data_IF_226412837962
#
_entry.id   IF_226412837962
#
_cell.length_a   1.000
_cell.length_b   1.000
_cell.length_c   1.000
_cell.angle_alpha   90.00
_cell.angle_beta   90.00
_cell.angle_gamma   90.00
#
_symmetry.space_group_name_H-M   'P 1'
#
loop_
_entity.id
_entity.type
_entity.pdbx_description
1 polymer ?
#
# COMPACT_ATOMS: atom_id res chain seq x y z
N UNK A 1 12.22 6.54 18.14
CA UNK A 1 10.60 5.76 18.38
C UNK A 1 11.48 4.38 17.60
N UNK A 2 11.42 3.02 18.45
CA UNK A 2 11.72 1.94 17.83
C UNK A 2 10.00 1.27 17.94
N UNK A 3 9.68 1.57 16.21
CA UNK A 3 8.18 1.43 16.04
C UNK A 3 7.98 -0.38 16.08
N UNK A 4 8.95 -0.65 14.78
CA UNK A 4 9.09 -1.74 14.25
C UNK A 4 9.92 -3.09 14.76
N UNK A 5 11.09 -2.21 14.51
CA UNK A 5 12.23 -3.20 15.02
C UNK A 5 12.04 -4.44 16.03
N UNK A 6 11.41 -4.11 17.43
CA UNK A 6 11.53 -5.15 18.06
C UNK A 6 9.57 -6.54 17.67
N UNK A 7 9.17 -6.02 16.74
CA UNK A 7 8.52 -6.96 16.55
C UNK A 7 9.14 -7.65 15.15
N UNK A 8 10.01 -7.13 14.46
CA UNK A 8 10.71 -7.80 13.33
C UNK A 8 11.73 -8.78 14.02
N UNK A 9 12.76 -8.16 15.08
CA UNK A 9 13.07 -8.89 15.99
C UNK A 9 12.62 -10.68 16.48
N UNK A 10 11.26 -9.86 16.81
CA UNK A 10 10.20 -11.66 17.21
C UNK A 10 10.19 -12.34 16.36
N UNK A 11 9.81 -11.54 15.25
CA UNK A 11 9.26 -12.39 14.16
C UNK A 11 10.67 -13.59 13.42
N UNK A 12 12.21 -12.61 13.56
CA UNK A 12 12.93 -13.89 12.90
C UNK A 12 13.49 -14.24 13.84
N UNK A 13 13.47 -14.50 15.45
CA UNK A 13 13.79 -15.24 16.32
C UNK A 13 12.09 -16.71 16.13
N UNK A 14 11.21 -16.46 16.33
CA UNK A 14 10.07 -17.61 16.20
C UNK A 14 10.61 -17.84 14.71
N UNK A 15 10.78 -17.38 13.57
CA UNK A 15 11.66 -18.03 12.44
C UNK A 15 12.41 -19.26 12.52
N UNK A 16 13.52 -19.08 13.78
CA UNK A 16 14.70 -19.72 13.95
C UNK A 16 14.01 -20.99 14.95
N UNK A 17 13.28 -20.76 15.47
CA UNK A 17 12.58 -21.84 16.51
C UNK A 17 11.42 -22.89 15.66
N UNK A 18 11.13 -22.34 14.34
CA UNK A 18 10.08 -22.69 13.91
C UNK A 18 11.26 -24.10 12.55
N UNK A 19 12.38 -23.27 12.43
CA UNK A 19 13.12 -23.92 11.56
C UNK A 19 14.22 -24.99 12.22
N UNK A 20 14.19 -25.19 13.52
CA UNK A 20 14.60 -25.89 14.82
C UNK A 20 13.64 -27.13 14.77
N UNK A 21 12.53 -26.46 15.28
CA UNK A 21 11.02 -27.55 15.55
C UNK A 21 11.05 -28.67 13.90
N UNK A 22 11.22 -28.04 13.21
CA UNK A 22 11.10 -28.79 11.79
C UNK A 22 12.00 -29.58 11.62
N UNK A 23 13.59 -29.53 11.93
CA UNK A 23 14.72 -30.11 11.91
C UNK A 23 14.47 -31.35 13.12
N UNK A 24 13.63 -31.07 13.79
CA UNK A 24 13.23 -32.27 15.14
C UNK A 24 12.50 -33.33 14.56
N UNK A 25 11.23 -33.06 13.63
CA UNK A 25 10.95 -33.94 13.20
C UNK A 25 10.72 -34.20 12.02
N UNK A 26 11.50 -33.97 11.08
CA UNK A 26 11.88 -34.83 9.62
C UNK A 26 12.64 -35.62 9.83
N UNK A 27 12.25 -36.92 8.82
CA UNK A 27 13.47 -37.80 8.60
C UNK A 27 15.01 -37.43 7.91
N UNK A 28 15.71 -37.74 8.50
CA UNK A 28 17.34 -37.55 7.96
C UNK A 28 17.87 -37.37 6.51
N UNK A 29 16.69 -36.68 5.82
CA UNK A 29 17.09 -36.69 4.28
C UNK A 29 16.62 -35.61 3.72
N UNK A 30 16.59 -34.44 4.49
CA UNK A 30 16.89 -33.40 3.56
C UNK A 30 17.66 -32.40 4.84
N UNK A 31 18.85 -32.52 4.51
CA UNK A 31 20.07 -31.93 5.30
C UNK A 31 20.90 -30.91 4.63
N UNK A 32 20.07 -30.00 3.24
CA UNK A 32 21.15 -29.22 2.49
C UNK A 32 20.80 -28.47 2.59
N UNK A 33 19.71 -27.70 4.09
CA UNK A 33 19.02 -26.38 4.17
C UNK A 33 19.78 -26.04 5.79
N UNK A 34 21.42 -25.38 5.07
CA UNK A 34 21.52 -24.64 6.96
C UNK A 34 20.39 -23.57 7.19
N UNK A 35 20.58 -23.61 8.50
CA UNK A 35 19.02 -23.34 9.60
C UNK A 35 19.47 -21.69 8.80
N UNK A 36 18.21 -21.57 7.78
CA UNK A 36 18.48 -20.28 7.91
C UNK A 36 18.09 -19.35 8.86
N UNK A 37 19.00 -18.52 9.36
CA UNK A 37 19.64 -17.66 10.92
C UNK A 37 18.72 -16.69 10.08
N UNK A 38 17.59 -16.19 10.37
CA UNK A 38 16.95 -15.27 10.19
C UNK A 38 17.32 -14.21 11.25
N UNK A 39 17.99 -13.10 11.06
CA UNK A 39 18.35 -11.92 11.79
C UNK A 39 17.85 -10.41 11.71
N UNK A 40 17.69 -9.88 12.54
CA UNK A 40 17.60 -8.20 11.69
C UNK A 40 18.81 -7.64 12.19
N UNK A 41 18.98 -6.94 11.25
CA UNK A 41 20.13 -5.72 10.63
C UNK A 41 19.26 -4.05 10.55
N UNK A 42 19.98 -3.17 10.82
CA UNK A 42 20.40 -1.80 10.33
C UNK A 42 20.40 -2.05 8.65
N UNK A 43 19.73 -1.15 7.88
CA UNK A 43 19.92 -1.33 6.59
C UNK A 43 20.80 -0.42 5.93
N UNK A 44 21.54 0.42 6.63
CA UNK A 44 22.44 1.04 6.70
C UNK A 44 23.92 0.18 7.24
N UNK A 45 24.21 -0.69 7.86
CA UNK A 45 25.36 -1.31 8.08
C UNK A 45 25.18 -2.55 7.53
N UNK A 46 24.49 -3.13 6.24
CA UNK A 46 23.87 -4.51 6.13
C UNK A 46 25.06 -4.45 4.60
N UNK A 47 25.45 -5.36 4.97
CA UNK A 47 26.52 -6.07 3.62
C UNK A 47 25.93 -7.29 2.60
N UNK A 48 25.80 -7.45 1.13
CA UNK A 48 25.11 -8.75 0.95
C UNK A 48 25.92 -10.19 0.81
N UNK A 49 25.58 -10.99 1.40
CA UNK A 49 26.11 -11.95 1.53
C UNK A 49 25.39 -13.33 0.30
N UNK A 50 26.37 -13.83 -0.14
CA UNK A 50 25.77 -14.83 -1.60
C UNK A 50 24.99 -15.72 -1.36
N UNK A 51 23.92 -16.22 -1.46
CA UNK A 51 23.04 -17.28 -1.44
C UNK A 51 21.92 -17.21 -0.19
N UNK A 52 22.04 -15.86 0.37
CA UNK A 52 21.08 -15.01 1.63
C UNK A 52 19.78 -14.98 0.57
N UNK A 53 19.17 -14.72 1.76
CA UNK A 53 17.23 -14.02 1.37
C UNK A 53 17.38 -13.36 1.98
N UNK A 54 16.74 -11.85 1.47
CA UNK A 54 16.71 -10.71 1.99
C UNK A 54 15.32 -10.44 2.43
N UNK A 55 15.19 -10.23 3.43
CA UNK A 55 13.47 -9.26 3.87
C UNK A 55 13.71 -7.51 3.74
N UNK A 56 13.14 -6.69 2.99
CA UNK A 56 13.58 -5.65 3.44
C UNK A 56 12.39 -4.46 3.96
N UNK A 57 12.83 -4.21 4.62
CA UNK A 57 11.60 -3.26 5.47
C UNK A 57 12.30 -1.82 6.20
N UNK A 58 12.22 -1.19 4.42
CA UNK A 58 12.15 -0.03 4.06
C UNK A 58 11.50 0.06 2.47
N UNK A 59 10.88 1.97 2.63
CA UNK A 59 11.08 1.96 1.57
C UNK A 59 11.47 2.20 0.07
N UNK A 60 10.97 1.88 -1.14
CA UNK A 60 12.11 2.33 -2.32
C UNK A 60 12.46 3.53 -2.22
N UNK A 61 11.73 4.73 -2.31
CA UNK A 61 12.17 6.37 -1.64
C UNK A 61 13.14 6.27 -0.93
N UNK A 62 13.92 5.32 0.40
CA UNK A 62 14.78 5.28 0.89
C UNK A 62 15.53 5.25 0.60
N UNK A 63 15.85 4.54 -0.63
CA UNK A 63 17.39 4.24 -0.84
C UNK A 63 18.73 5.13 -1.09
N UNK A 64 17.99 6.48 -1.62
CA UNK A 64 19.16 7.38 -1.27
C UNK A 64 19.77 7.22 0.14
N UNK A 65 19.13 7.92 1.21
CA UNK A 65 19.11 7.56 2.21
C UNK A 65 19.79 6.38 3.25
N UNK A 66 20.09 5.16 2.47
CA UNK A 66 20.89 4.28 2.79
C UNK A 66 22.29 3.84 1.92
N UNK A 67 23.20 4.42 2.95
CA UNK A 67 25.00 3.77 2.80
C UNK A 67 24.67 2.83 2.05
N UNK A 68 25.74 1.86 0.85
CA UNK A 68 26.33 1.41 0.10
C UNK A 68 25.22 -0.13 -0.44
N UNK A 69 23.88 0.98 -0.58
CA UNK A 69 22.54 0.25 -1.12
C UNK A 69 22.93 -0.75 -1.99
N UNK A 70 24.11 0.33 -3.21
CA UNK A 70 23.84 -0.08 -4.52
C UNK A 70 24.98 -1.39 -4.32
N UNK A 71 25.58 -1.91 -3.26
CA UNK A 71 26.16 -2.99 -2.96
C UNK A 71 25.01 -4.24 -3.28
N UNK A 72 23.89 -4.05 -2.68
CA UNK A 72 22.50 -5.09 -2.63
C UNK A 72 22.05 -4.94 -3.78
N UNK A 73 22.02 -3.65 -4.28
CA UNK A 73 21.15 -3.67 -5.30
C UNK A 73 21.38 -4.76 -6.78
N UNK A 74 23.24 -4.25 -6.67
CA UNK A 74 23.93 -4.84 -8.00
C UNK A 74 24.18 -6.49 -7.75
N UNK A 75 24.07 -7.11 -5.83
CA UNK A 75 23.83 -8.41 -5.86
C UNK A 75 22.74 -9.07 -6.16
N UNK A 76 21.49 -8.48 -5.84
CA UNK A 76 20.32 -8.96 -6.34
C UNK A 76 20.57 -9.27 -7.96
N UNK A 77 20.98 -8.18 -8.50
CA UNK A 77 20.75 -7.94 -9.99
C UNK A 77 21.44 -9.06 -10.83
N UNK A 78 22.61 -9.78 -10.16
CA UNK A 78 23.51 -10.51 -10.25
C UNK A 78 22.73 -11.90 -9.83
N UNK A 79 21.71 -12.04 -8.75
CA UNK A 79 21.31 -13.38 -8.12
C UNK A 79 22.06 -13.72 -7.64
N UNK A 80 23.17 -12.85 -6.60
CA UNK A 80 23.78 -13.77 -5.48
C UNK A 80 22.98 -13.76 -4.49
N UNK A 81 21.79 -12.60 -4.02
CA UNK A 81 21.02 -13.03 -3.28
C UNK A 81 19.54 -12.32 -4.03
N UNK A 82 18.62 -12.73 -2.88
CA UNK A 82 16.89 -12.82 -3.41
C UNK A 82 16.52 -11.63 -2.32
N UNK A 83 15.67 -10.67 -2.98
CA UNK A 83 14.88 -9.73 -2.17
C UNK A 83 13.69 -9.84 -1.99
N UNK A 84 12.76 -9.71 -0.98
CA UNK A 84 11.53 -9.64 -0.65
C UNK A 84 10.94 -8.52 0.17
N UNK A 85 10.05 -7.28 0.36
CA UNK A 85 9.37 -7.03 -1.49
C UNK A 85 10.52 -6.71 -2.28
N UNK A 86 10.38 -6.79 -3.99
CA UNK A 86 11.03 -6.68 -4.83
C UNK A 86 11.47 -5.50 -5.14
N UNK A 87 12.53 -5.08 -5.16
CA UNK A 87 12.91 -3.56 -5.57
C UNK A 87 12.45 -3.53 -7.42
N UNK A 88 10.86 -2.62 -7.09
CA UNK A 88 10.16 -2.68 -8.61
C UNK A 88 9.21 -1.27 -7.79
N UNK A 89 9.93 -0.08 -8.60
CA UNK A 89 9.53 1.44 -8.00
C UNK A 89 8.00 1.22 -8.49
N UNK A 90 7.53 1.03 -9.82
CA UNK A 90 6.13 0.87 -10.05
C UNK A 90 5.29 0.48 -9.34
N UNK A 91 5.39 -0.82 -8.40
CA UNK A 91 4.30 -1.68 -7.77
C UNK A 91 4.19 -0.62 -6.29
N UNK A 92 4.77 0.22 -6.03
CA UNK A 92 4.21 1.21 -5.21
C UNK A 92 3.58 2.74 -5.64
N UNK A 93 3.42 2.80 -7.01
CA UNK A 93 2.73 3.97 -7.71
C UNK A 93 1.26 3.79 -7.32
N UNK A 94 0.77 5.10 -7.39
CA UNK A 94 -0.90 5.33 -7.17
C UNK A 94 -1.41 5.54 -8.05
N UNK A 95 -0.83 5.92 -9.45
CA UNK A 95 -1.26 5.81 -11.09
C UNK A 95 -1.60 5.18 -11.36
N UNK A 96 -1.01 3.84 -11.18
CA UNK A 96 -2.01 2.51 -11.58
C UNK A 96 -3.96 2.48 -11.23
N UNK A 97 -4.07 3.35 -10.38
CA UNK A 97 -5.31 3.39 -10.17
C UNK A 97 -6.07 4.15 -11.37
N UNK A 98 -5.53 5.00 -11.64
CA UNK A 98 -6.15 6.07 -12.77
C UNK A 98 -5.80 5.27 -14.51
N UNK A 99 -4.96 5.34 -14.01
CA UNK A 99 -4.72 4.27 -15.64
C UNK A 99 -5.28 2.97 -15.47
N UNK A 100 -5.78 2.41 -15.05
CA UNK A 100 -6.84 1.14 -14.71
C UNK A 100 -8.37 1.87 -15.57
N UNK A 101 -8.36 2.55 -15.23
CA UNK A 101 -9.69 3.72 -15.73
C UNK A 101 -9.40 4.46 -16.93
N UNK A 102 -8.53 4.60 -17.31
CA UNK A 102 -8.59 4.76 -18.96
C UNK A 102 -8.87 4.54 -19.81
N UNK A 103 -9.67 5.05 -20.98
CA UNK A 103 -10.47 4.07 -21.38
C UNK A 103 -9.67 4.02 -22.84
N UNK A 104 -8.52 4.58 -23.58
CA UNK A 104 -7.76 3.40 -24.32
C UNK A 104 -7.03 2.56 -23.99
N UNK A 105 -6.55 2.49 -22.45
CA UNK A 105 -6.12 1.58 -21.72
C UNK A 105 -7.16 0.34 -21.54
N UNK A 106 -8.64 0.45 -21.70
CA UNK A 106 -9.40 -0.76 -21.49
C UNK A 106 -9.35 -1.81 -22.25
N UNK A 107 -8.93 -1.86 -23.30
CA UNK A 107 -9.04 -2.91 -23.70
C UNK A 107 -7.50 -4.13 -23.78
N UNK A 108 -6.46 -2.83 -23.70
CA UNK A 108 -5.65 -3.32 -23.12
C UNK A 108 -5.37 -4.48 -21.24
N UNK A 109 -5.95 -3.79 -20.64
CA UNK A 109 -6.19 -4.32 -19.64
C UNK A 109 -7.49 -5.60 -19.30
N UNK A 110 -8.55 -5.83 -20.23
CA UNK A 110 -9.55 -6.64 -20.60
C UNK A 110 -8.51 -7.99 -21.29
N UNK A 111 -7.45 -7.54 -22.10
CA UNK A 111 -6.71 -8.29 -22.70
C UNK A 111 -5.89 -9.16 -21.57
N UNK A 112 -4.96 -8.64 -20.67
CA UNK A 112 -3.73 -9.04 -19.79
C UNK A 112 -4.26 -9.68 -19.09
N UNK A 113 -5.24 -8.91 -18.28
CA UNK A 113 -6.18 -9.67 -16.89
C UNK A 113 -7.32 -10.32 -17.20
N UNK A 114 -7.56 -10.54 -18.55
CA UNK A 114 -9.06 -10.98 -18.62
C UNK A 114 -10.60 -10.75 -18.19
N UNK A 115 -11.72 -10.87 -18.59
CA UNK A 115 -12.77 -9.92 -18.63
C UNK A 115 -13.39 -10.58 -17.34
N UNK A 116 -13.33 -11.55 -16.91
CA UNK A 116 -13.76 -11.73 -15.32
C UNK A 116 -12.67 -10.97 -13.88
N UNK A 117 -11.33 -11.04 -14.47
CA UNK A 117 -10.69 -10.34 -13.13
C UNK A 117 -10.55 -8.78 -13.42
N UNK A 118 -10.79 -8.06 -14.71
CA UNK A 118 -11.14 -6.87 -14.71
C UNK A 118 -12.24 -6.51 -13.91
N UNK A 119 -13.47 -7.25 -14.77
CA UNK A 119 -14.62 -6.57 -13.85
C UNK A 119 -14.72 -6.69 -12.15
N UNK A 120 -13.76 -7.75 -11.67
CA UNK A 120 -13.93 -8.04 -10.56
C UNK A 120 -12.76 -6.72 -9.66
N UNK A 121 -11.91 -6.48 -10.50
CA UNK A 121 -10.95 -5.07 -10.07
C UNK A 121 -11.40 -3.49 -10.15
N UNK A 122 -12.24 -3.58 -11.17
CA UNK A 122 -13.61 -2.34 -11.56
C UNK A 122 -14.05 -2.29 -10.17
N UNK A 123 -14.80 -3.44 -9.23
CA UNK A 123 -15.66 -2.85 -8.01
C UNK A 123 -14.96 -2.71 -6.86
N UNK A 124 -13.56 -2.91 -7.26
CA UNK A 124 -12.22 -2.67 -5.70
C UNK A 124 -12.03 -1.56 -5.26
N UNK A 125 -11.45 -1.47 -7.26
CA UNK A 125 -10.36 0.15 -7.61
C UNK A 125 -11.61 0.75 -7.53
N UNK A 126 -11.55 1.97 -6.63
CA UNK A 126 -12.49 3.17 -7.13
C UNK A 126 -12.16 3.68 -8.26
N UNK A 127 -12.89 4.49 -9.06
CA UNK A 127 -12.80 5.55 -10.07
C UNK A 127 -11.93 6.41 -9.77
N UNK A 128 -10.93 6.54 -10.89
CA UNK A 128 -9.57 7.32 -10.39
C UNK A 128 -9.27 8.43 -11.87
N UNK A 129 -8.92 9.35 -11.37
CA UNK A 129 -7.97 10.45 -12.92
C UNK A 129 -7.16 10.54 -12.26
N UNK A 130 -6.19 10.73 -13.19
CA UNK A 130 -4.85 11.35 -13.74
C UNK A 130 -5.19 12.93 -13.64
N UNK A 131 -4.87 13.80 -12.72
CA UNK A 131 -4.65 15.80 -12.74
C UNK A 131 -3.38 15.98 -14.07
N UNK A 132 -3.74 15.15 -14.67
CA UNK A 132 -3.55 15.79 -15.90
C UNK A 132 -3.75 17.33 -16.63
N UNK A 133 -2.52 18.26 -16.66
CA UNK A 133 -3.05 19.43 -16.98
C UNK A 133 -3.00 20.05 -18.44
N UNK A 134 -2.71 18.77 -19.16
CA UNK A 134 -3.22 18.82 -20.49
C UNK A 134 -4.84 19.22 -21.11
N UNK A 135 -4.71 21.09 -21.87
CA UNK A 135 -6.13 21.35 -22.38
C UNK A 135 -6.93 20.48 -22.97
N UNK A 136 -8.37 20.18 -23.02
CA UNK A 136 -8.97 19.59 -23.50
C UNK A 136 -9.83 20.12 -24.77
N UNK A 137 -9.85 19.22 -25.73
CA UNK A 137 -10.73 19.60 -27.00
C UNK A 137 -12.06 20.37 -26.27
N UNK A 138 -12.51 21.69 -27.42
CA UNK A 138 -14.07 22.01 -26.55
C UNK A 138 -15.74 21.54 -26.16
N UNK A 139 -15.55 19.93 -27.13
CA UNK A 139 -16.72 19.40 -26.54
C UNK A 139 -16.30 18.26 -26.19
N UNK A 140 -15.12 18.25 -25.53
CA UNK A 140 -14.60 17.05 -24.27
C UNK A 140 -14.64 17.33 -23.11
N UNK A 141 -14.64 16.11 -22.00
CA UNK A 141 -14.84 16.41 -20.98
C UNK A 141 -14.23 15.78 -19.60
N UNK A 142 -14.00 16.06 -18.45
CA UNK A 142 -13.07 14.93 -17.85
C UNK A 142 -15.10 13.83 -16.78
N UNK A 143 -14.94 12.85 -17.41
CA UNK A 143 -15.61 11.84 -17.32
C UNK A 143 -15.85 11.73 -15.86
N UNK A 144 -17.22 11.65 -15.48
CA UNK A 144 -18.23 11.19 -14.24
C UNK A 144 -17.75 13.03 -13.55
N UNK A 145 -17.06 13.96 -14.11
CA UNK A 145 -16.82 15.29 -13.18
C UNK A 145 -17.97 16.03 -13.86
N UNK A 146 -17.85 15.64 -15.46
CA UNK A 146 -18.71 17.04 -16.19
C UNK A 146 -17.86 18.16 -16.13
N UNK A 147 -16.52 18.45 -15.88
CA UNK A 147 -15.39 19.19 -16.02
C UNK A 147 -14.79 19.68 -18.10
N UNK A 148 -14.45 20.77 -18.12
CA UNK A 148 -13.97 20.56 -19.04
C UNK A 148 -11.97 20.90 -18.42
N UNK A 149 -11.61 21.67 -17.79
CA UNK A 149 -10.48 21.93 -16.57
C UNK A 149 -10.53 21.90 -15.29
N UNK A 150 -9.40 21.40 -14.90
CA UNK A 150 -9.06 20.73 -13.21
C UNK A 150 -9.28 22.15 -12.65
N UNK A 151 -9.16 23.29 -12.59
CA UNK A 151 -9.52 24.20 -11.90
C UNK A 151 -11.11 24.18 -11.57
N UNK A 152 -11.99 24.01 -12.53
CA UNK A 152 -13.59 23.92 -12.10
C UNK A 152 -13.77 22.70 -10.97
N UNK A 153 -12.83 21.87 -10.61
CA UNK A 153 -12.76 21.19 -9.58
C UNK A 153 -12.77 21.71 -8.52
N UNK A 154 -12.22 22.79 -8.42
CA UNK A 154 -11.72 23.42 -7.39
C UNK A 154 -12.56 24.67 -6.54
N UNK A 155 -13.64 24.62 -7.65
CA UNK A 155 -15.43 25.10 -7.57
C UNK A 155 -16.54 24.35 -7.12
N UNK A 156 -16.20 23.41 -6.89
CA UNK A 156 -17.34 22.07 -6.14
C UNK A 156 -17.69 22.47 -4.82
N UNK A 157 -19.22 21.85 -4.51
CA UNK A 157 -19.13 22.57 -3.46
C UNK A 157 -18.64 21.35 -2.54
N UNK A 158 -18.60 21.36 -1.33
CA UNK A 158 -18.13 20.78 -0.09
C UNK A 158 -19.03 18.90 0.10
N UNK A 159 -19.87 18.86 -0.67
CA UNK A 159 -20.85 18.02 -0.72
C UNK A 159 -20.40 16.96 -1.92
N UNK A 160 -19.67 17.61 -2.94
CA UNK A 160 -19.33 17.13 -4.65
C UNK A 160 -17.92 17.36 -4.17
N UNK A 161 -16.94 16.96 -3.37
CA UNK A 161 -15.62 17.23 -3.09
C UNK A 161 -15.59 16.08 -1.66
N UNK A 162 -16.78 14.93 -2.13
CA UNK A 162 -16.23 13.15 -1.68
C UNK A 162 -15.16 12.71 -2.57
N UNK A 163 -13.77 13.34 -2.97
CA UNK A 163 -12.86 12.69 -3.70
C UNK A 163 -11.47 13.45 -2.88
N UNK A 164 -10.98 12.39 -3.34
CA UNK A 164 -9.05 11.72 -2.59
C UNK A 164 -7.94 12.63 -3.39
N UNK A 165 -7.75 13.59 -3.44
CA UNK A 165 -6.10 13.53 -3.75
C UNK A 165 -5.15 12.48 -3.50
N UNK A 166 -4.01 11.96 -3.95
CA UNK A 166 -2.75 11.17 -3.68
C UNK A 166 -2.40 11.17 -4.61
N UNK A 167 -1.17 12.06 -4.09
CA UNK A 167 0.72 11.90 -4.56
C UNK A 167 0.69 10.58 -5.27
N UNK A 168 1.15 10.46 -6.53
CA UNK A 168 2.26 9.07 -6.58
C UNK A 168 3.46 9.48 -6.94
N UNK A 169 4.17 8.50 -7.40
CA UNK A 169 5.57 8.92 -7.38
C UNK A 169 6.26 8.10 -5.85
N UNK A 170 7.52 8.10 -6.18
CA UNK A 170 8.68 8.04 -5.05
C UNK A 170 8.10 9.10 -4.38
N UNK A 171 7.71 9.57 -3.84
CA UNK A 171 7.64 10.63 -2.63
C UNK A 171 7.52 10.49 -1.41
N UNK A 172 8.47 10.94 -0.75
CA UNK A 172 8.25 10.59 1.01
C UNK A 172 6.78 11.29 1.60
N UNK A 173 6.33 12.29 0.69
CA UNK A 173 4.75 12.33 1.15
C UNK A 173 3.96 11.07 1.14
N UNK A 174 4.27 9.86 0.51
CA UNK A 174 3.43 8.63 -0.27
C UNK A 174 3.39 8.34 1.32
N UNK A 175 3.71 8.14 2.43
CA UNK A 175 3.99 7.51 3.54
C UNK A 175 2.79 7.94 4.48
N UNK A 176 2.25 7.44 5.40
CA UNK A 176 1.29 7.66 6.48
C UNK A 176 0.15 8.94 6.77
N UNK A 177 -0.52 8.88 5.94
CA UNK A 177 -1.51 9.57 4.75
C UNK A 177 -1.14 11.25 5.10
N UNK A 178 0.26 11.75 5.01
CA UNK A 178 0.43 12.81 4.82
C UNK A 178 0.64 13.13 3.06
N UNK A 179 0.76 12.25 2.49
CA UNK A 179 0.09 12.70 0.59
C UNK A 179 -1.19 12.41 0.15
N UNK A 180 -2.41 12.26 1.25
CA UNK A 180 -3.61 12.27 0.90
C UNK A 180 -4.51 13.24 1.82
N UNK A 181 -5.25 13.91 0.67
CA UNK A 181 -6.43 14.83 1.38
C UNK A 181 -8.10 14.79 0.51
N UNK A 182 -8.95 14.53 1.42
CA UNK A 182 -10.23 14.49 1.44
C UNK A 182 -10.84 16.32 1.02
N UNK A 183 -11.56 16.39 -0.16
CA UNK A 183 -11.65 17.25 -0.50
C UNK A 183 -13.03 17.93 0.65
N UNK A 184 -13.94 17.12 0.97
CA UNK A 184 -14.64 17.12 1.56
C UNK A 184 -14.69 17.96 3.41
N UNK A 185 -13.26 17.49 3.59
CA UNK A 185 -12.60 17.69 4.98
C UNK A 185 -12.17 19.39 4.90
N UNK A 186 -11.72 19.83 3.67
CA UNK A 186 -11.26 20.89 3.26
C UNK A 186 -11.95 21.85 2.90
N UNK A 187 -11.30 23.44 3.59
CA UNK A 187 -11.63 24.47 3.43
C UNK A 187 -11.53 24.89 1.80
N UNK A 188 -12.37 25.84 1.47
CA UNK A 188 -12.32 25.76 -0.19
C UNK A 188 -10.98 26.32 -0.51
N UNK A 189 -10.35 27.34 -0.64
CA UNK A 189 -9.27 27.76 -0.52
C UNK A 189 -7.65 26.93 -0.52
N UNK A 190 -8.09 25.63 0.86
CA UNK A 190 -6.76 25.17 0.83
C UNK A 190 -7.45 23.66 -0.30
N UNK A 191 -8.25 23.22 -0.71
CA UNK A 191 -8.81 22.81 -1.98
C UNK A 191 -8.25 22.66 -3.29
N UNK A 192 -8.50 24.30 -3.18
CA UNK A 192 -7.63 24.92 -4.70
C UNK A 192 -6.79 24.75 -4.95
N UNK A 193 -5.90 25.23 -3.99
CA UNK A 193 -4.27 25.09 -3.22
C UNK A 193 -3.67 23.99 -3.63
N UNK A 194 -4.76 22.71 -3.36
CA UNK A 194 -3.86 21.34 -3.75
C UNK A 194 -4.07 21.06 -4.95
N UNK A 195 -5.06 21.32 -5.57
CA UNK A 195 -5.40 21.20 -7.22
C UNK A 195 -4.47 22.05 -7.87
N UNK A 196 -4.25 23.37 -7.63
CA UNK A 196 -2.81 24.04 -8.17
C UNK A 196 -1.56 23.74 -8.53
N UNK A 197 -1.56 23.33 -6.90
CA UNK A 197 -0.05 22.50 -7.01
C UNK A 197 0.00 21.11 -7.26
N UNK A 198 -1.00 20.50 -7.74
CA UNK A 198 -1.05 19.08 -8.30
C UNK A 198 -1.04 18.93 -10.07
N UNK A 199 -1.61 20.47 -10.34
CA UNK A 199 -1.50 20.90 -11.85
C UNK A 199 0.06 21.43 -12.14
N UNK A 200 0.28 22.14 -11.20
CA UNK A 200 1.87 22.60 -11.45
C UNK A 200 3.00 21.39 -11.37
N UNK A 201 3.13 20.65 -10.50
CA UNK A 201 4.26 19.53 -10.26
C UNK A 201 3.80 18.32 -11.25
N UNK A 202 2.69 18.34 -11.86
CA UNK A 202 2.23 16.77 -12.42
C UNK A 202 3.50 16.07 -13.42
N UNK A 203 4.50 16.98 -13.82
CA UNK A 203 5.72 16.18 -14.53
C UNK A 203 6.48 15.34 -13.57
N UNK A 204 6.69 15.77 -12.40
CA UNK A 204 7.86 15.37 -10.95
C UNK A 204 7.35 14.79 -9.86
N UNK A 205 6.08 15.39 -9.79
CA UNK A 205 5.04 14.90 -8.74
C UNK A 205 3.55 14.23 -9.44
N UNK A 206 3.61 13.19 -9.96
CA UNK A 206 2.13 13.43 -10.88
C UNK A 206 0.86 13.06 -9.69
N UNK A 207 -0.43 13.57 -9.31
CA UNK A 207 -1.46 13.54 -8.42
C UNK A 207 -2.85 12.32 -9.32
N UNK A 208 -3.04 11.56 -8.35
CA UNK A 208 -4.37 10.96 -8.81
C UNK A 208 -5.68 11.86 -8.01
N UNK A 209 -6.80 12.26 -8.77
CA UNK A 209 -8.02 12.27 -7.82
C UNK A 209 -8.66 11.04 -7.90
N UNK A 210 -9.21 10.77 -6.62
CA UNK A 210 -10.24 9.15 -6.84
C UNK A 210 -11.35 9.42 -5.78
N UNK A 211 -12.30 8.45 -6.35
CA UNK A 211 -13.62 8.74 -5.44
C UNK A 211 -13.35 8.47 -4.24
N UNK A 212 -13.90 8.93 -3.13
CA UNK A 212 -13.76 8.56 -1.70
C UNK A 212 -15.18 7.54 -1.40
N UNK A 213 -14.21 6.50 -0.76
CA UNK A 213 -16.00 5.50 -0.37
C UNK A 213 -15.26 5.17 1.19
N UNK A 214 -16.40 5.58 1.84
CA UNK A 214 -16.57 5.61 3.41
C UNK A 214 -16.63 3.88 3.75
N UNK A 215 -15.70 3.75 4.85
CA UNK A 215 -15.73 1.90 5.50
C UNK A 215 -16.68 1.65 5.14
N UNK A 216 -16.89 0.48 5.90
CA UNK A 216 -18.66 -0.36 6.10
C UNK A 216 -17.64 0.23 7.88
N UNK A 217 -19.34 0.05 8.36
CA UNK A 217 -18.83 0.17 10.01
C UNK A 217 -19.27 -1.43 10.27
N UNK A 218 -18.81 -1.36 11.12
CA UNK A 218 -19.28 -2.97 11.98
C UNK A 218 -19.44 -2.67 13.38
N UNK A 219 -19.07 -3.69 14.02
CA UNK A 219 -19.04 -3.97 15.63
C UNK A 219 -17.92 -5.02 16.23
N UNK A 220 -17.31 -4.32 17.06
CA UNK A 220 -16.24 -5.57 17.17
C UNK A 220 -15.57 -5.72 18.37
N UNK A 221 -15.80 -6.59 19.11
CA UNK A 221 -15.14 -7.05 20.94
C UNK A 221 -13.39 -7.18 20.63
N UNK A 222 -12.98 -6.04 21.67
CA UNK A 222 -11.75 -6.02 21.87
C UNK A 222 -11.38 -5.79 23.76
N UNK A 223 -9.81 -6.99 23.65
CA UNK A 223 -9.57 -6.33 24.96
C UNK A 223 -8.79 -4.78 25.31
N UNK A 224 -9.43 -3.97 26.34
CA UNK A 224 -8.82 -3.05 26.92
C UNK A 224 -7.72 -3.13 27.69
N UNK A 225 -6.73 -2.66 27.84
CA UNK A 225 -5.54 -3.40 29.03
C UNK A 225 -5.71 -2.34 29.52
N UNK A 226 -6.06 -1.09 29.63
CA UNK A 226 -6.25 -0.38 31.24
C UNK A 226 -7.04 -0.67 31.87
N UNK A 227 -8.62 -1.12 31.72
CA UNK A 227 -9.57 -1.32 32.29
C UNK A 227 -9.21 -3.42 32.95
N UNK A 228 -8.82 -4.36 31.85
CA UNK A 228 -8.66 -5.55 31.56
C UNK A 228 -9.95 -5.90 31.31
N UNK A 229 -10.80 -5.09 30.71
CA UNK A 229 -12.39 -6.00 29.96
C UNK A 229 -12.36 -6.06 28.83
N UNK A 230 -13.73 -6.69 28.46
CA UNK A 230 -14.09 -6.51 26.90
C UNK A 230 -14.87 -5.54 26.65
N UNK A 231 -14.29 -4.52 25.75
CA UNK A 231 -14.81 -3.85 25.13
C UNK A 231 -15.54 -3.78 24.02
N UNK A 232 -16.96 -3.16 23.55
CA UNK A 232 -17.24 -2.68 21.63
C UNK A 232 -17.12 -1.50 21.40
N UNK A 233 -16.22 -1.46 20.22
CA UNK A 233 -16.58 -0.74 19.47
C UNK A 233 -16.86 -0.71 18.22
N UNK A 234 -17.81 0.23 17.87
CA UNK A 234 -18.52 0.23 16.47
C UNK A 234 -17.79 1.11 15.85
N UNK A 235 -17.03 0.08 14.37
CA UNK A 235 -16.14 0.66 13.78
C UNK A 235 -15.79 0.90 12.22
N UNK A 236 -15.15 1.44 11.19
CA UNK A 236 -14.86 1.33 9.72
C UNK A 236 -13.67 0.39 10.05
N UNK A 237 -13.91 -0.62 9.26
CA UNK A 237 -12.97 -1.61 8.76
C UNK A 237 -12.31 -1.52 7.39
N UNK A 238 -11.04 -1.89 7.25
CA UNK A 238 -9.90 -1.63 6.19
C UNK A 238 -9.28 -3.48 5.89
N UNK A 239 -9.26 -4.19 4.98
CA UNK A 239 -8.79 -5.72 4.98
C UNK A 239 -7.83 -5.23 4.12
N UNK A 240 -6.53 -5.67 4.65
CA UNK A 240 -5.25 -5.55 3.82
C UNK A 240 -4.49 -7.19 3.87
N UNK A 241 -5.42 -7.93 2.40
CA UNK A 241 -4.71 -9.18 2.17
C UNK A 241 -3.38 -9.50 1.53
N UNK A 242 -2.75 -10.48 2.27
CA UNK A 242 -1.58 -10.55 2.14
C UNK A 242 -0.91 -11.73 1.23
N UNK A 243 -0.54 -11.38 -0.25
CA UNK A 243 -0.67 -12.56 -1.13
C UNK A 243 1.19 -12.80 -1.04
N UNK A 244 1.48 -14.17 -1.44
CA UNK A 244 2.68 -14.91 -1.53
C UNK A 244 2.74 -14.98 -3.02
N UNK A 245 3.94 -15.46 -3.72
CA UNK A 245 4.28 -15.50 -4.80
C UNK A 245 4.89 -17.16 -4.73
N UNK A 246 4.67 -18.14 -4.76
CA UNK A 246 5.12 -19.30 -4.68
C UNK A 246 4.94 -20.30 -5.89
N UNK A 247 6.22 -20.76 -6.28
CA UNK A 247 6.59 -21.69 -7.55
C UNK A 247 5.74 -21.13 -8.23
N UNK A 248 5.59 -19.77 -8.82
CA UNK A 248 5.09 -18.51 -10.18
C UNK A 248 3.35 -18.46 -9.23
N UNK A 249 2.74 -19.09 -8.48
CA UNK A 249 1.13 -19.48 -8.11
C UNK A 249 1.05 -18.26 -6.94
N UNK A 250 -0.22 -17.17 -6.95
CA UNK A 250 -0.09 -16.11 -5.90
C UNK A 250 -0.55 -17.27 -5.28
N UNK A 251 -0.55 -17.00 -3.63
CA UNK A 251 -1.24 -17.61 -2.79
C UNK A 251 -2.31 -16.63 -1.52
N UNK A 252 -3.42 -16.31 -1.07
CA UNK A 252 -3.52 -15.76 -0.02
C UNK A 252 -3.35 -16.43 1.07
N UNK A 253 -2.35 -15.25 1.71
CA UNK A 253 -1.85 -16.19 3.34
C UNK A 253 -2.64 -15.70 4.91
N UNK A 254 -2.85 -14.21 4.07
CA UNK A 254 -4.39 -14.12 5.31
C UNK A 254 -4.72 -12.65 4.97
N UNK A 255 -5.63 -11.86 5.99
CA UNK A 255 -5.81 -10.69 5.79
C UNK A 255 -5.13 -9.81 7.25
N UNK A 256 -4.84 -9.00 7.03
CA UNK A 256 -5.04 -7.99 8.33
C UNK A 256 -6.45 -7.02 8.56
N UNK A 257 -7.13 -7.51 9.11
CA UNK A 257 -8.47 -6.07 9.57
C UNK A 257 -7.73 -4.92 10.76
N UNK A 258 -7.92 -4.05 10.30
CA UNK A 258 -7.51 -2.80 10.84
C UNK A 258 -8.95 -2.12 10.78
N UNK A 259 -9.37 -1.96 12.20
CA UNK A 259 -11.10 -0.94 12.56
C UNK A 259 -10.50 -0.07 13.36
N UNK A 260 -11.11 1.12 13.03
CA UNK A 260 -10.47 2.60 13.45
C UNK A 260 -12.43 3.12 14.21
N UNK A 261 -12.40 3.43 14.93
CA UNK A 261 -13.27 4.59 15.36
C UNK A 261 -14.66 4.94 14.38
N UNK A 262 -15.62 4.97 14.45
CA UNK A 262 -16.70 5.57 13.39
C UNK A 262 -16.13 6.89 13.18
N UNK A 263 -15.78 7.59 13.62
CA UNK A 263 -15.63 9.27 13.70
C UNK A 263 -14.33 9.46 12.47
N UNK A 264 -13.28 8.27 12.49
CA UNK A 264 -12.37 8.75 11.75
C UNK A 264 -12.70 7.98 10.14
N UNK A 265 -12.30 8.91 8.96
CA UNK A 265 -12.60 9.06 8.16
C UNK A 265 -11.38 7.98 7.27
N UNK A 266 -10.27 8.21 7.65
CA UNK A 266 -9.05 7.37 6.98
C UNK A 266 -8.81 6.60 8.14
N UNK A 267 -8.80 4.88 7.29
CA UNK A 267 -8.60 3.70 8.15
C UNK A 267 -6.91 3.42 7.73
N UNK A 268 -6.15 3.81 8.69
CA UNK A 268 -4.85 2.85 8.70
C UNK A 268 -4.63 2.59 10.24
N UNK A 269 -3.24 1.62 10.59
CA UNK A 269 -2.92 2.07 12.13
C UNK A 269 -2.66 3.15 12.71
N UNK A 270 -3.27 3.46 13.75
CA UNK A 270 -3.26 4.36 14.52
C UNK A 270 -3.61 3.93 16.14
N UNK A 271 -3.35 4.68 17.00
CA UNK A 271 -2.97 4.57 18.26
C UNK A 271 -4.67 3.57 18.95
N UNK A 272 -5.72 4.17 18.41
CA UNK A 272 -7.04 3.53 18.59
C UNK A 272 -7.07 2.61 17.64
N UNK A 273 -6.93 1.86 16.47
CA UNK A 273 -6.73 1.19 15.85
C UNK A 273 -7.22 -0.44 16.80
N UNK A 274 -8.02 -0.98 16.19
CA UNK A 274 -7.65 -2.20 16.59
C UNK A 274 -7.22 -3.22 15.28
N UNK A 275 -6.58 -3.93 15.53
CA UNK A 275 -5.53 -4.63 14.42
C UNK A 275 -5.90 -6.29 14.73
N UNK A 276 -6.38 -7.11 13.92
CA UNK A 276 -7.29 -8.37 13.88
C UNK A 276 -6.62 -9.26 12.55
N UNK A 277 -5.80 -10.08 12.79
CA UNK A 277 -5.76 -11.15 12.23
C UNK A 277 -6.47 -12.17 11.43
N UNK A 278 -6.35 -12.00 10.14
CA UNK A 278 -8.03 -12.40 9.59
C UNK A 278 -7.62 -13.93 8.88
N UNK A 279 -8.28 -14.73 8.43
CA UNK A 279 -8.03 -15.56 7.52
C UNK A 279 -9.11 -16.18 6.42
N UNK A 280 -9.42 -16.47 5.48
CA UNK A 280 -10.20 -16.52 4.61
C UNK A 280 -10.78 -18.19 5.45
N UNK A 281 -12.10 -18.12 5.34
CA UNK A 281 -13.04 -19.52 5.82
C UNK A 281 -12.00 -20.79 4.85
N UNK A 282 -11.74 -21.52 5.27
CA UNK A 282 -11.75 -22.84 3.93
C UNK A 282 -12.84 -24.01 3.38
#
# INVERSE_FOLDING_TARGET
AATYRPEMEWIAARLKDRSTYAKATADRQRQDSESATWRVVAAEDYEPQDGRAVYRFFELFDLPNIPNIDNLLRANAEGRVTITPPIKPFLEEKMWFALFWLKPLHEFWRRELGEKYFTQLQKVIPYSWLLDPTPLPQHAVIPRLEIHDWREAAKFSQKDRDLLLKVSGFSPLGWGSRGISLGSDLAHAEWEKRIDNALATFDSSPTIMQRFHKGRLLEHRYWYPDTGELKTMKGRVRLCPYYFVKNNRVKLRGALATIVPADKKFVHGMRDAILVPSRTER
#
